data_IF_026738422599
#
_entry.id   IF_026738422599
#
_cell.length_a   1.000
_cell.length_b   1.000
_cell.length_c   1.000
_cell.angle_alpha   90.00
_cell.angle_beta   90.00
_cell.angle_gamma   90.00
#
_symmetry.space_group_name_H-M   'P 1'
#
loop_
_entity.id
_entity.type
_entity.pdbx_description
1 polymer ?
#
# COMPACT_ATOMS: atom_id res chain seq x y z
N UNK A 1 -44.29 -14.21 40.45
CA UNK A 1 -44.52 -15.53 40.02
C UNK A 1 -45.01 -15.43 38.05
N UNK A 2 -43.58 -15.30 37.50
CA UNK A 2 -43.95 -16.10 36.25
C UNK A 2 -43.08 -16.39 36.07
N UNK A 3 -42.97 -18.23 35.91
CA UNK A 3 -41.45 -18.72 35.26
C UNK A 3 -42.25 -19.25 34.39
N UNK A 4 -41.08 -18.88 33.38
CA UNK A 4 -41.77 -19.70 32.10
C UNK A 4 -40.19 -20.33 31.37
N UNK A 5 -39.93 -21.65 31.99
CA UNK A 5 -38.93 -22.34 31.41
C UNK A 5 -39.62 -23.06 30.02
N UNK A 6 -38.99 -23.38 28.86
CA UNK A 6 -38.78 -23.74 28.40
C UNK A 6 -37.87 -24.63 27.56
N UNK A 7 -37.94 -26.17 27.25
CA UNK A 7 -36.50 -26.90 27.46
C UNK A 7 -35.83 -26.87 25.96
N UNK A 8 -34.52 -27.15 25.91
CA UNK A 8 -33.95 -28.13 25.02
C UNK A 8 -34.15 -28.43 24.10
N UNK A 9 -34.33 -28.31 22.72
CA UNK A 9 -33.93 -29.53 21.53
C UNK A 9 -33.55 -28.75 19.92
N UNK A 10 -32.10 -28.71 20.00
CA UNK A 10 -31.92 -28.93 18.48
C UNK A 10 -30.43 -28.59 17.95
N UNK A 11 -29.60 -30.39 18.08
CA UNK A 11 -28.50 -30.69 17.80
C UNK A 11 -28.36 -29.89 16.18
N UNK A 12 -27.32 -29.88 15.95
CA UNK A 12 -26.93 -29.79 14.66
C UNK A 12 -26.84 -28.18 13.82
N UNK A 13 -25.65 -28.09 14.63
CA UNK A 13 -24.80 -27.33 13.35
C UNK A 13 -23.23 -27.07 13.94
N UNK A 14 -22.81 -28.53 13.99
CA UNK A 14 -20.88 -28.36 13.41
C UNK A 14 -20.62 -27.35 12.33
N UNK A 15 -21.13 -26.14 12.76
CA UNK A 15 -20.25 -25.17 11.79
C UNK A 15 -18.72 -25.59 12.11
N UNK A 16 -18.11 -26.21 10.96
CA UNK A 16 -16.83 -25.67 10.35
C UNK A 16 -16.46 -24.37 10.40
N UNK A 17 -16.25 -24.10 11.23
CA UNK A 17 -15.32 -22.90 11.25
C UNK A 17 -13.94 -22.89 9.98
N UNK A 18 -14.54 -22.75 9.10
CA UNK A 18 -13.66 -23.31 7.52
C UNK A 18 -12.41 -21.88 8.13
N UNK A 19 -11.33 -22.53 8.63
CA UNK A 19 -10.18 -21.59 8.68
C UNK A 19 -10.12 -21.15 7.55
N UNK A 20 -10.57 -19.98 6.98
CA UNK A 20 -9.57 -19.22 5.83
C UNK A 20 -8.51 -18.99 5.80
N UNK A 21 -7.95 -19.79 5.16
CA UNK A 21 -6.38 -20.04 5.20
C UNK A 21 -6.22 -18.51 4.09
N UNK A 22 -5.73 -17.94 4.90
CA UNK A 22 -4.89 -16.40 4.09
C UNK A 22 -4.28 -16.70 3.14
N UNK A 23 -4.49 -16.11 2.28
CA UNK A 23 -3.56 -16.47 0.82
C UNK A 23 -2.13 -15.69 1.21
N UNK A 24 -1.44 -17.25 1.06
CA UNK A 24 0.27 -16.16 1.28
C UNK A 24 0.44 -15.21 0.18
N UNK A 25 1.22 -14.67 0.15
CA UNK A 25 1.51 -13.98 -0.74
C UNK A 25 2.55 -14.43 -1.50
N UNK A 26 2.72 -14.42 -2.62
CA UNK A 26 3.89 -15.25 -3.18
C UNK A 26 5.18 -13.94 -3.86
N UNK A 27 5.86 -14.64 -4.81
CA UNK A 27 6.82 -13.43 -5.00
C UNK A 27 6.19 -13.08 -6.49
N UNK A 28 5.44 -13.16 -7.25
CA UNK A 28 4.84 -12.02 -8.16
C UNK A 28 4.42 -11.31 -7.65
N UNK A 29 3.28 -11.48 -6.34
CA UNK A 29 2.82 -9.85 -5.40
C UNK A 29 3.78 -9.37 -5.01
N UNK A 30 4.79 -9.61 -5.00
CA UNK A 30 5.66 -8.83 -4.47
C UNK A 30 6.72 -7.84 -5.68
N UNK A 31 6.74 -8.50 -6.52
CA UNK A 31 7.31 -8.15 -8.22
C UNK A 31 6.14 -7.14 -8.82
N UNK A 32 4.99 -7.41 -8.37
CA UNK A 32 3.90 -6.60 -9.04
C UNK A 32 3.48 -5.18 -7.94
N UNK A 33 3.60 -5.36 -6.39
CA UNK A 33 3.98 -4.05 -5.59
C UNK A 33 5.28 -3.41 -6.04
N UNK A 34 6.59 -3.88 -6.13
CA UNK A 34 7.85 -3.76 -6.44
C UNK A 34 7.81 -2.12 -7.64
N UNK A 35 7.16 -2.67 -8.47
CA UNK A 35 6.79 -2.41 -10.04
C UNK A 35 5.81 -0.93 -9.53
N UNK A 36 4.76 -1.49 -9.22
CA UNK A 36 3.94 -0.19 -8.70
C UNK A 36 4.36 0.82 -7.79
N UNK A 37 5.31 0.54 -6.54
CA UNK A 37 5.80 1.19 -6.34
C UNK A 37 6.97 2.39 -7.15
N UNK A 38 7.55 1.94 -7.93
CA UNK A 38 8.97 2.28 -8.78
C UNK A 38 7.95 2.97 -9.63
N UNK A 39 6.87 2.69 -10.18
CA UNK A 39 6.14 3.68 -11.21
C UNK A 39 5.89 5.00 -10.33
N UNK A 40 5.16 4.91 -8.79
CA UNK A 40 5.04 6.17 -8.57
C UNK A 40 6.14 6.92 -8.35
N UNK A 41 7.13 6.25 -7.83
CA UNK A 41 8.31 7.07 -7.31
C UNK A 41 8.82 7.60 -8.58
N UNK A 42 8.86 7.13 -10.19
CA UNK A 42 9.52 7.58 -10.87
C UNK A 42 8.40 8.65 -11.57
N UNK A 43 7.37 8.69 -11.23
CA UNK A 43 5.84 9.80 -11.73
C UNK A 43 6.41 11.19 -10.98
N UNK A 44 6.49 10.67 -9.98
CA UNK A 44 6.64 11.74 -8.70
C UNK A 44 8.58 12.51 -9.26
N UNK A 45 9.12 11.65 -8.91
CA UNK A 45 10.39 12.65 -9.29
C UNK A 45 10.86 13.07 -10.45
N UNK A 46 9.95 12.92 -11.47
CA UNK A 46 10.42 13.52 -12.77
C UNK A 46 9.92 14.87 -12.30
N UNK A 47 8.80 15.80 -11.37
CA UNK A 47 8.38 16.82 -11.02
C UNK A 47 9.00 17.17 -9.98
N UNK A 48 10.54 16.64 -9.65
CA UNK A 48 11.15 16.74 -8.31
C UNK A 48 10.74 16.97 -6.76
N UNK A 49 9.42 16.72 -7.06
CA UNK A 49 8.40 16.18 -5.29
C UNK A 49 8.68 15.35 -5.03
N UNK A 50 9.75 14.37 -5.13
CA UNK A 50 9.63 13.01 -4.60
C UNK A 50 10.61 13.04 -2.78
N UNK A 51 9.80 13.15 -1.75
CA UNK A 51 10.67 12.70 -0.86
C UNK A 51 11.78 12.00 -0.56
N UNK A 52 12.81 12.48 0.18
CA UNK A 52 14.13 12.07 0.25
C UNK A 52 14.32 10.23 0.74
N UNK A 53 13.25 10.19 1.78
CA UNK A 53 13.16 9.16 2.08
C UNK A 53 12.69 7.95 1.33
N UNK A 54 11.66 8.23 0.79
CA UNK A 54 10.96 7.28 -0.16
C UNK A 54 11.87 5.89 -0.89
N UNK A 55 13.20 6.23 -1.53
CA UNK A 55 14.16 5.61 -1.86
C UNK A 55 14.60 4.35 -1.31
N UNK A 56 14.87 5.10 0.09
CA UNK A 56 15.47 4.01 1.38
C UNK A 56 14.17 2.90 1.90
N UNK A 57 12.82 3.12 1.75
CA UNK A 57 11.65 2.51 2.27
C UNK A 57 11.90 1.19 0.52
N UNK A 58 12.03 1.92 -0.52
CA UNK A 58 12.16 1.24 -1.90
C UNK A 58 13.23 -0.33 -1.57
N UNK A 59 14.28 0.12 -1.23
CA UNK A 59 15.53 -0.83 -1.31
C UNK A 59 15.27 -1.89 -0.40
N UNK A 60 14.99 -1.44 0.86
CA UNK A 60 14.28 -2.20 1.81
C UNK A 60 13.40 -3.40 1.78
N UNK A 61 11.94 -3.18 0.63
CA UNK A 61 11.13 -3.62 -0.17
C UNK A 61 11.91 -4.77 -1.30
N UNK A 62 12.91 -4.53 -1.85
CA UNK A 62 13.52 -5.06 -2.99
C UNK A 62 15.00 -5.76 -2.03
N UNK A 63 15.19 -5.80 -0.72
CA UNK A 63 15.69 -6.36 0.14
C UNK A 63 15.01 -7.67 0.74
N UNK A 64 13.77 -7.41 0.97
CA UNK A 64 12.71 -8.36 1.70
C UNK A 64 12.47 -9.20 0.76
N UNK A 65 12.29 -8.88 -0.82
CA UNK A 65 12.30 -9.69 -1.79
C UNK A 65 12.73 -10.84 -2.38
N UNK A 66 14.00 -9.93 -2.11
CA UNK A 66 15.58 -10.80 -2.52
C UNK A 66 15.78 -12.20 -1.62
N UNK A 67 15.54 -11.05 -0.30
CA UNK A 67 15.26 -12.53 0.76
C UNK A 67 14.07 -13.55 1.03
N UNK A 68 13.47 -13.29 -0.19
CA UNK A 68 11.75 -14.28 0.08
C UNK A 68 10.96 -14.28 1.08
N UNK A 69 11.01 -12.78 1.78
CA UNK A 69 10.22 -12.27 2.95
C UNK A 69 9.18 -11.39 1.71
N UNK A 70 7.93 -12.09 0.89
CA UNK A 70 7.36 -11.84 -0.11
C UNK A 70 6.40 -10.59 0.95
N UNK A 71 5.61 -11.91 2.06
CA UNK A 71 4.86 -10.28 2.60
C UNK A 71 5.20 -8.83 3.46
N UNK A 72 7.27 -8.98 4.00
CA UNK A 72 7.38 -7.67 3.92
C UNK A 72 8.05 -6.96 3.22
N UNK A 73 8.34 -7.51 1.64
CA UNK A 73 8.59 -6.89 0.46
C UNK A 73 7.37 -5.75 -0.11
N UNK A 74 6.15 -6.74 -0.11
CA UNK A 74 4.64 -6.03 -0.48
C UNK A 74 4.26 -4.84 1.22
N UNK A 75 4.25 -4.99 2.03
CA UNK A 75 4.27 -4.04 2.60
C UNK A 75 5.04 -3.00 2.25
N UNK A 76 6.32 -3.15 2.33
CA UNK A 76 7.40 -2.06 2.43
C UNK A 76 7.35 -1.24 0.82
N UNK A 77 6.76 -2.05 0.10
CA UNK A 77 6.79 -1.57 -1.54
C UNK A 77 5.32 -0.48 -1.60
N UNK A 78 4.48 -1.08 -0.75
CA UNK A 78 3.11 -0.13 -0.97
C UNK A 78 3.26 0.86 0.14
N UNK A 79 4.55 0.33 0.98
CA UNK A 79 4.25 1.78 1.64
C UNK A 79 5.44 3.10 1.04
N UNK A 80 6.76 2.37 0.30
CA UNK A 80 7.15 3.27 -0.92
C UNK A 80 6.05 4.22 -1.94
N UNK A 81 5.41 3.21 -2.71
CA UNK A 81 4.16 3.47 -3.17
C UNK A 81 3.82 4.47 -2.74
N UNK A 82 2.43 4.47 -1.50
CA UNK A 82 2.41 5.57 -0.66
C UNK A 82 2.41 6.86 -0.10
N UNK A 83 3.95 6.78 -0.08
CA UNK A 83 5.05 8.19 -0.31
C UNK A 83 5.04 8.64 -1.10
N UNK A 84 5.74 8.02 -2.03
CA UNK A 84 5.15 8.85 -3.31
C UNK A 84 4.39 9.66 -4.10
N UNK A 85 3.02 8.78 -3.63
CA UNK A 85 1.81 9.85 -4.03
C UNK A 85 1.31 10.57 -3.27
N UNK A 86 1.76 10.42 -1.69
CA UNK A 86 1.29 11.98 -1.18
C UNK A 86 2.44 12.99 -1.40
N UNK A 87 3.52 12.54 -1.68
CA UNK A 87 4.75 13.95 -2.13
C UNK A 87 4.27 14.27 -3.20
N UNK A 88 3.65 13.81 -4.09
CA UNK A 88 2.91 14.36 -5.61
C UNK A 88 2.06 15.01 -5.33
N UNK A 89 0.97 14.78 -4.66
CA UNK A 89 -0.47 15.33 -4.16
C UNK A 89 0.00 16.61 -3.58
N UNK A 90 1.12 16.56 -2.34
CA UNK A 90 1.73 17.56 -1.85
C UNK A 90 2.16 18.54 -2.68
N UNK A 91 3.02 18.50 -3.71
CA UNK A 91 3.36 18.92 -4.98
C UNK A 91 2.23 19.77 -5.39
N UNK A 92 1.55 18.57 -6.18
CA UNK A 92 -0.06 19.19 -7.01
C UNK A 92 -0.68 20.46 -6.29
N UNK A 93 -0.84 20.15 -5.07
CA UNK A 93 -1.68 21.33 -3.98
C UNK A 93 -0.46 22.56 -3.81
N UNK A 94 0.39 22.56 -3.38
CA UNK A 94 1.85 23.62 -3.61
C UNK A 94 1.57 24.53 -5.22
N UNK A 95 1.74 24.05 -6.14
CA UNK A 95 1.44 24.40 -7.65
C UNK A 95 0.42 24.89 -7.58
N UNK A 96 -1.35 24.60 -7.48
CA UNK A 96 -2.15 24.64 -7.59
C UNK A 96 -2.58 26.53 -6.26
N UNK A 97 -2.22 26.10 -5.18
CA UNK A 97 -1.94 27.30 -4.27
C UNK A 97 -1.07 28.51 -5.01
N UNK A 98 -0.18 28.44 -5.63
CA UNK A 98 0.69 29.59 -6.60
C UNK A 98 0.38 29.49 -7.43
N UNK A 99 -0.96 29.00 -8.62
CA UNK A 99 -0.30 29.12 -9.56
C UNK A 99 0.39 29.31 -10.59
N UNK A 100 1.03 28.02 -10.35
CA UNK A 100 2.02 27.53 -11.02
C UNK A 100 1.85 26.24 -11.14
N UNK A 101 2.34 25.22 -12.33
CA UNK A 101 2.48 24.42 -12.62
C UNK A 101 4.05 23.11 -12.72
N UNK A 102 3.92 22.11 -12.32
CA UNK A 102 5.05 21.38 -12.14
C UNK A 102 5.29 20.75 -12.78
N UNK A 103 6.48 21.19 -13.59
CA UNK A 103 6.97 19.95 -15.10
C UNK A 103 8.44 19.05 -14.87
N UNK A 104 8.73 18.50 -15.39
CA UNK A 104 10.13 17.93 -15.66
C UNK A 104 11.41 18.99 -15.52
N UNK A 105 11.46 20.07 -16.02
CA UNK A 105 12.25 21.43 -15.97
C UNK A 105 11.81 21.80 -14.88
N UNK A 106 10.87 21.95 -14.24
CA UNK A 106 10.82 22.60 -13.04
C UNK A 106 9.51 23.54 -13.00
N UNK A 107 9.51 24.45 -11.97
CA UNK A 107 8.31 24.97 -11.72
C UNK A 107 7.77 26.15 -12.79
N UNK A 108 6.79 26.32 -13.66
CA UNK A 108 6.28 26.71 -14.67
C UNK A 108 5.08 27.70 -14.20
N UNK A 109 5.04 29.44 -14.58
CA UNK A 109 3.80 29.97 -14.96
C UNK A 109 3.24 29.77 -15.20
N UNK A 110 1.78 29.82 -15.57
CA UNK A 110 0.64 29.69 -16.09
C UNK A 110 0.58 31.38 -16.66
#
# INVERSE_FOLDING_TARGET
>A
MKRVLMSVMAAGTLTMAGFATAATVTATDAQQALAAAKTAMAKTSAVHYLWLSTPKVYKEAEAADKAGKYDEAVVKAKHAEELANLAYAQGEAQAKKYGVKLTDHGVQMD
#
